data_IF_103197836205
#
_entry.id   IF_103197836205
#
_cell.length_a   1.000
_cell.length_b   1.000
_cell.length_c   1.000
_cell.angle_alpha   90.00
_cell.angle_beta   90.00
_cell.angle_gamma   90.00
#
_symmetry.space_group_name_H-M   'P 1'
#
loop_
_entity.id
_entity.type
_entity.pdbx_description
1 polymer ?
#
# COMPACT_ATOMS: atom_id res chain seq x y z
N UNK A 1 -24.01 -25.63 -16.95
CA UNK A 1 -22.71 -24.04 -17.09
C UNK A 1 -23.19 -22.91 -17.08
N UNK A 2 -23.01 -22.25 -15.80
CA UNK A 2 -23.77 -20.59 -15.81
C UNK A 2 -22.15 -19.90 -16.40
N UNK A 3 -22.39 -19.49 -17.34
CA UNK A 3 -21.28 -18.99 -18.41
C UNK A 3 -21.92 -17.46 -17.30
N UNK A 4 -20.90 -17.13 -16.51
CA UNK A 4 -20.98 -15.76 -15.84
C UNK A 4 -20.92 -14.76 -16.88
N UNK A 5 -21.54 -13.80 -17.28
CA UNK A 5 -22.00 -12.65 -18.58
C UNK A 5 -20.46 -11.74 -18.30
N UNK A 6 -19.62 -11.92 -18.28
CA UNK A 6 -18.55 -10.78 -18.09
C UNK A 6 -19.03 -9.61 -19.23
N UNK A 7 -19.47 -8.99 -17.52
CA UNK A 7 -20.12 -7.56 -18.28
C UNK A 7 -18.92 -6.15 -18.23
N UNK A 8 -18.40 -5.34 -19.73
CA UNK A 8 -17.64 -4.89 -20.16
C UNK A 8 -17.52 -3.74 -19.11
N UNK A 9 -17.68 -3.57 -17.81
CA UNK A 9 -17.87 -2.38 -17.21
C UNK A 9 -17.23 -2.53 -16.11
N UNK A 10 -16.73 -3.69 -15.42
CA UNK A 10 -15.73 -3.36 -14.02
C UNK A 10 -14.35 -3.13 -13.66
N UNK A 11 -14.13 -2.01 -14.57
CA UNK A 11 -13.04 -0.95 -14.52
C UNK A 11 -13.25 -0.50 -12.88
N UNK A 12 -13.78 -0.35 -12.00
CA UNK A 12 -14.09 0.29 -10.91
C UNK A 12 -14.48 -0.81 -9.96
N UNK A 13 -13.94 -2.09 -9.91
CA UNK A 13 -13.73 -2.68 -9.31
C UNK A 13 -12.55 -3.03 -8.27
N UNK A 14 -12.73 -2.93 -6.79
CA UNK A 14 -11.40 -3.52 -5.97
C UNK A 14 -10.17 -3.93 -6.66
N UNK A 15 -10.57 -5.16 -7.29
CA UNK A 15 -9.57 -5.73 -7.96
C UNK A 15 -9.12 -5.44 -9.08
N UNK A 16 -9.49 -4.41 -9.67
CA UNK A 16 -9.18 -3.53 -11.21
C UNK A 16 -8.03 -2.60 -10.49
N UNK A 17 -8.95 -1.98 -9.05
CA UNK A 17 -7.75 -0.69 -8.74
C UNK A 17 -6.77 -1.53 -8.15
N UNK A 18 -6.68 -2.06 -7.13
CA UNK A 18 -5.80 -3.18 -6.64
C UNK A 18 -4.32 -3.15 -7.92
N UNK A 19 -4.77 -3.93 -8.82
CA UNK A 19 -4.25 -4.43 -10.20
C UNK A 19 -3.27 -3.23 -10.86
N UNK A 20 -4.28 -2.34 -10.80
CA UNK A 20 -3.48 -0.60 -11.46
C UNK A 20 -2.89 -0.07 -10.48
N UNK A 21 -2.91 -0.62 -9.01
CA UNK A 21 -2.17 0.32 -8.02
C UNK A 21 -0.66 -0.38 -8.16
N UNK A 22 -0.79 -1.87 -7.96
CA UNK A 22 0.53 -2.75 -8.00
C UNK A 22 1.36 -1.89 -9.40
N UNK A 23 0.55 -1.96 -10.65
CA UNK A 23 1.27 -1.45 -11.96
C UNK A 23 1.50 -0.19 -11.44
N UNK A 24 1.18 0.53 -10.63
CA UNK A 24 1.81 2.22 -10.53
C UNK A 24 3.55 1.73 -9.74
N UNK A 25 3.22 1.08 -8.23
CA UNK A 25 4.28 1.25 -7.64
C UNK A 25 4.92 0.37 -8.35
N UNK A 26 5.40 -0.81 -8.98
CA UNK A 26 6.18 -0.69 -10.02
C UNK A 26 6.72 0.23 -10.61
N UNK A 27 5.76 0.75 -11.48
CA UNK A 27 6.54 1.75 -12.81
C UNK A 27 6.82 3.10 -11.89
N UNK A 28 6.84 3.00 -10.79
CA UNK A 28 7.74 3.99 -9.49
C UNK A 28 8.83 3.61 -9.10
N UNK A 29 8.65 2.24 -8.13
CA UNK A 29 10.37 1.24 -8.00
C UNK A 29 11.04 0.74 -9.06
N UNK A 30 11.05 0.94 -10.24
CA UNK A 30 11.73 1.00 -11.52
C UNK A 30 12.08 2.45 -12.08
N UNK A 31 11.58 3.34 -11.53
CA UNK A 31 12.00 4.96 -12.01
C UNK A 31 12.98 5.27 -10.83
N UNK A 32 12.63 4.94 -9.65
CA UNK A 32 14.03 5.30 -8.58
C UNK A 32 14.47 4.55 -8.72
N UNK A 33 16.13 5.21 -9.33
CA UNK A 33 16.91 4.51 -9.27
C UNK A 33 18.06 4.45 -7.95
N UNK A 34 17.88 5.53 -6.78
CA UNK A 34 18.76 6.20 -5.63
C UNK A 34 17.43 6.14 -4.75
N UNK A 35 16.82 5.35 -4.15
CA UNK A 35 15.90 5.90 -3.06
C UNK A 35 16.38 6.39 -2.03
N UNK A 36 17.71 6.48 -1.75
CA UNK A 36 17.94 7.33 -0.42
C UNK A 36 18.36 8.57 -1.03
N UNK A 37 18.41 9.05 -2.12
CA UNK A 37 17.92 10.75 -2.82
C UNK A 37 16.63 11.62 -2.31
N UNK A 38 15.44 10.69 -1.85
CA UNK A 38 14.47 11.20 -1.19
C UNK A 38 14.20 11.17 0.13
N UNK A 39 15.70 10.74 0.65
CA UNK A 39 15.75 11.25 2.21
C UNK A 39 15.55 12.88 1.97
N UNK A 40 14.87 13.39 3.05
CA UNK A 40 15.01 14.51 3.62
C UNK A 40 14.58 15.47 2.12
N UNK A 41 13.83 14.95 1.24
CA UNK A 41 12.92 15.96 0.71
C UNK A 41 11.39 16.46 0.86
N UNK A 42 11.48 17.42 1.36
CA UNK A 42 10.13 18.00 1.64
C UNK A 42 8.93 17.78 0.68
N UNK A 43 7.96 17.63 1.11
CA UNK A 43 6.55 17.57 0.70
C UNK A 43 6.00 18.73 0.53
N UNK A 44 6.46 19.32 -0.64
CA UNK A 44 5.78 21.06 -1.47
C UNK A 44 4.62 20.98 -0.97
N UNK A 45 3.38 20.71 -0.57
CA UNK A 45 2.02 20.02 -0.80
C UNK A 45 1.16 20.34 0.75
N UNK A 46 1.66 21.40 1.36
CA UNK A 46 0.79 21.94 2.56
C UNK A 46 -0.63 22.88 1.70
N UNK A 47 -0.63 22.51 0.77
CA UNK A 47 -1.71 23.65 0.28
C UNK A 47 -2.76 23.30 -0.04
N UNK A 48 -3.03 21.92 -0.64
CA UNK A 48 -4.76 21.10 -0.23
C UNK A 48 -5.22 20.04 0.09
N UNK A 49 -4.73 19.43 0.81
CA UNK A 49 -4.84 17.95 1.34
C UNK A 49 -4.86 18.08 3.07
N UNK A 50 -5.68 19.43 3.26
CA UNK A 50 -5.83 19.58 5.16
C UNK A 50 -6.75 19.01 5.61
N UNK A 51 -7.34 17.86 4.79
CA UNK A 51 -8.53 17.29 6.06
C UNK A 51 -8.41 15.92 6.77
N UNK A 52 -6.86 15.48 6.71
CA UNK A 52 -6.56 14.43 7.52
C UNK A 52 -4.97 14.76 8.07
N UNK A 53 -4.95 15.90 8.84
CA UNK A 53 -3.73 16.00 9.64
C UNK A 53 -3.94 15.42 10.97
N UNK A 54 -3.43 13.72 10.51
CA UNK A 54 -3.46 13.37 12.01
C UNK A 54 -1.23 13.08 12.39
N UNK A 55 -1.82 13.15 13.76
CA UNK A 55 0.03 13.60 14.10
C UNK A 55 1.09 12.50 14.11
N UNK A 56 1.31 12.32 12.78
CA UNK A 56 2.34 11.19 12.24
C UNK A 56 3.13 12.24 11.48
N UNK A 57 4.34 12.64 12.12
CA UNK A 57 5.48 12.91 11.40
C UNK A 57 5.63 12.79 10.16
N UNK A 58 5.27 14.33 9.75
CA UNK A 58 5.76 14.58 7.98
C UNK A 58 6.11 13.78 7.41
N UNK A 59 6.16 12.67 7.33
CA UNK A 59 7.24 11.40 6.49
C UNK A 59 8.08 11.74 5.27
N UNK A 60 9.33 12.10 5.05
CA UNK A 60 10.74 12.66 3.66
C UNK A 60 9.53 11.74 3.06
N UNK A 61 9.58 11.97 1.46
CA UNK A 61 9.34 11.39 0.63
C UNK A 61 9.92 9.90 0.08
N UNK A 62 10.92 9.69 1.22
CA UNK A 62 11.49 8.14 0.81
C UNK A 62 10.75 7.40 1.91
N UNK A 63 10.26 7.88 3.69
CA UNK A 63 8.78 7.26 4.21
C UNK A 63 7.39 6.75 3.46
N UNK A 64 7.19 7.91 2.46
CA UNK A 64 6.19 7.11 1.42
C UNK A 64 6.25 6.05 0.75
N UNK A 65 7.37 6.62 -0.23
CA UNK A 65 7.79 5.16 -1.30
C UNK A 65 8.13 4.32 -0.31
N UNK A 66 8.27 3.99 0.98
CA UNK A 66 8.56 2.73 1.84
C UNK A 66 7.13 2.33 1.85
N UNK A 67 6.00 3.29 2.39
CA UNK A 67 5.04 2.96 2.72
C UNK A 67 4.00 2.13 1.55
N UNK A 68 4.44 3.03 0.22
CA UNK A 68 3.76 2.73 -1.41
C UNK A 68 4.14 0.71 -1.30
N UNK A 69 4.90 0.48 -1.29
CA UNK A 69 6.19 -0.79 -1.74
C UNK A 69 5.51 -1.68 -0.71
N UNK A 70 5.64 -1.27 0.67
CA UNK A 70 4.61 -2.39 1.73
C UNK A 70 3.59 -2.79 1.02
N UNK A 71 2.40 -1.56 1.03
CA UNK A 71 0.97 -1.79 0.84
C UNK A 71 0.98 -2.50 -0.56
N UNK A 72 2.08 -2.64 -1.31
CA UNK A 72 2.47 -3.29 -2.92
C UNK A 72 2.33 -4.80 -2.56
N UNK A 73 3.07 -4.77 -1.56
CA UNK A 73 3.51 -6.19 -0.82
C UNK A 73 2.64 -7.06 -0.07
N UNK A 74 1.69 -6.62 0.73
CA UNK A 74 0.53 -7.03 1.49
C UNK A 74 -0.72 -7.67 0.35
N UNK A 75 -0.63 -6.51 -0.72
CA UNK A 75 -1.58 -6.98 -1.70
C UNK A 75 -1.16 -8.31 -2.41
N UNK A 76 0.22 -7.95 -3.57
CA UNK A 76 0.42 -8.96 -3.69
C UNK A 76 0.57 -10.86 -2.96
N UNK A 77 1.16 -10.60 -1.78
CA UNK A 77 1.12 -11.78 -0.96
C UNK A 77 0.48 -12.03 0.03
N UNK A 78 -0.25 -11.00 0.43
CA UNK A 78 -1.28 -11.07 1.21
C UNK A 78 -0.32 -10.45 2.72
N UNK A 79 -1.03 -9.87 3.82
CA UNK A 79 -0.44 -9.75 4.50
C UNK A 79 -0.01 -10.46 5.80
N UNK A 80 1.08 -10.59 5.18
CA UNK A 80 1.93 -12.16 6.33
C UNK A 80 1.82 -11.91 7.90
N UNK A 81 1.11 -10.46 8.58
CA UNK A 81 1.38 -10.04 9.67
C UNK A 81 0.36 -9.89 10.34
N UNK A 82 -0.83 -10.62 10.46
CA UNK A 82 -1.89 -10.35 11.44
C UNK A 82 -2.55 -11.59 11.70
N UNK A 83 -2.33 -13.16 11.12
CA UNK A 83 -2.77 -14.35 11.60
C UNK A 83 -1.73 -14.70 12.52
N UNK A 84 -0.92 -14.44 12.31
CA UNK A 84 0.89 -14.90 13.36
C UNK A 84 0.51 -14.39 14.75
N UNK A 85 0.63 -13.36 14.67
CA UNK A 85 0.20 -12.27 16.31
C UNK A 85 -1.08 -12.74 16.92
N UNK A 86 -2.13 -12.73 16.19
CA UNK A 86 -3.21 -13.74 16.86
C UNK A 86 -2.92 -14.77 17.42
N UNK A 87 -2.22 -15.83 16.57
CA UNK A 87 -1.67 -16.82 16.70
C UNK A 87 -1.41 -16.76 18.54
N UNK A 88 -0.19 -16.26 17.79
CA UNK A 88 0.56 -16.05 19.40
C UNK A 88 0.18 -15.79 20.74
N UNK A 89 -0.40 -14.77 20.50
CA UNK A 89 -1.64 -13.80 21.34
C UNK A 89 -2.95 -14.76 22.47
N UNK A 90 -3.16 -15.77 21.60
CA UNK A 90 -3.96 -16.77 22.21
C UNK A 90 -3.84 -18.26 22.28
N UNK A 91 -2.35 -17.96 21.68
CA UNK A 91 -1.58 -19.75 22.60
C UNK A 91 -0.78 -19.64 23.96
N UNK A 92 -0.95 -18.13 24.31
CA UNK A 92 -0.43 -18.04 25.46
C UNK A 92 -1.25 -18.17 26.40
N UNK A 93 -2.38 -17.86 26.41
CA UNK A 93 -3.29 -17.96 27.54
C UNK A 93 -4.42 -19.25 27.51
N UNK A 94 -3.71 -20.70 27.16
CA UNK A 94 -4.02 -21.91 27.37
C UNK A 94 -3.06 -22.73 28.40
N UNK A 95 -1.83 -21.64 28.93
CA UNK A 95 -0.97 -22.78 29.91
C UNK A 95 -1.24 -21.90 31.67
#
# INVERSE_FOLDING_TARGET
>A
MMQLMETPNQKNSLFNAMNRFIGAVNNMDQTVMVPNLLRDVPLDEEREMSSVKSDVDEGDMYSYYQLLKSIRRDIEWGVRGAAILYFHKWGKTME
#
